data_IF_830037881160
#
_entry.id   IF_830037881160
#
_cell.length_a   1.000
_cell.length_b   1.000
_cell.length_c   1.000
_cell.angle_alpha   90.00
_cell.angle_beta   90.00
_cell.angle_gamma   90.00
#
_symmetry.space_group_name_H-M   'P 1'
#
loop_
_entity.id
_entity.type
_entity.pdbx_description
1 polymer ?
#
# COMPACT_ATOMS: atom_id res chain seq x y z
N UNK A 1 9.65 5.37 13.96
CA UNK A 1 10.04 4.13 14.67
C UNK A 1 10.91 3.55 13.80
N UNK A 2 12.10 2.30 14.71
CA UNK A 2 12.89 2.06 13.57
C UNK A 2 12.56 0.15 14.05
N UNK A 3 13.15 -0.24 12.96
CA UNK A 3 12.75 -1.72 13.49
C UNK A 3 14.26 -2.64 13.69
N UNK A 4 14.52 -3.92 13.53
CA UNK A 4 15.19 -5.00 13.99
C UNK A 4 16.25 -4.86 12.88
N UNK A 5 16.08 -4.17 11.82
CA UNK A 5 16.96 -3.80 11.09
C UNK A 5 17.93 -2.53 10.73
N UNK A 6 17.45 -1.67 11.67
CA UNK A 6 17.99 -0.33 12.06
C UNK A 6 16.85 0.57 11.09
N UNK A 7 15.96 0.23 10.04
CA UNK A 7 15.06 0.84 8.95
C UNK A 7 14.52 1.71 9.85
N UNK A 8 14.18 2.92 9.12
CA UNK A 8 12.97 4.06 9.96
C UNK A 8 11.71 3.80 9.15
N UNK A 9 10.92 3.50 9.98
CA UNK A 9 9.28 2.97 9.55
C UNK A 9 8.73 3.87 9.89
N UNK A 10 8.39 4.47 8.54
CA UNK A 10 7.81 5.87 8.39
C UNK A 10 6.63 6.27 7.22
N UNK A 11 5.93 5.54 6.78
CA UNK A 11 5.06 5.11 5.79
C UNK A 11 3.96 3.88 5.82
N UNK A 12 2.64 4.41 5.98
CA UNK A 12 1.70 3.79 5.89
C UNK A 12 0.85 3.62 4.83
N UNK A 13 0.60 2.12 4.27
CA UNK A 13 -0.32 1.94 3.01
C UNK A 13 -1.78 1.53 3.56
N UNK A 14 -2.79 2.00 3.54
CA UNK A 14 -3.99 2.29 3.45
C UNK A 14 -5.31 1.55 2.38
N UNK A 15 -5.30 0.10 2.72
CA UNK A 15 -6.32 -0.29 1.68
C UNK A 15 -7.84 0.22 2.19
N UNK A 16 -8.66 0.86 1.46
CA UNK A 16 -9.87 1.01 1.95
C UNK A 16 -11.22 0.44 1.40
N UNK A 17 -10.66 -0.38 0.69
CA UNK A 17 -11.93 -1.70 -0.19
C UNK A 17 -11.16 -2.80 -0.24
N UNK A 18 -11.79 -4.04 -0.89
CA UNK A 18 -11.12 -5.07 -1.57
C UNK A 18 -12.10 -4.59 -2.65
N UNK A 19 -13.13 -3.40 -2.98
CA UNK A 19 -13.46 -3.90 -4.12
C UNK A 19 -12.84 -2.96 -5.49
N UNK A 20 -12.93 -3.44 -6.88
CA UNK A 20 -12.30 -3.02 -7.69
C UNK A 20 -13.56 -2.90 -8.91
N UNK A 21 -13.11 -1.67 -9.90
CA UNK A 21 -13.85 -1.56 -11.10
C UNK A 21 -12.83 -2.65 -12.29
N UNK A 22 -11.96 -3.00 -11.97
CA UNK A 22 -11.07 -3.62 -12.82
C UNK A 22 -10.92 -4.84 -12.73
N UNK A 23 -10.49 -5.57 -13.78
CA UNK A 23 -9.84 -7.25 -13.24
C UNK A 23 -8.60 -7.60 -14.15
N UNK A 24 -7.94 -6.60 -13.38
CA UNK A 24 -6.09 -7.03 -14.01
C UNK A 24 -5.53 -8.52 -13.92
N UNK A 25 -4.85 -8.52 -15.73
CA UNK A 25 -4.35 -10.29 -15.69
C UNK A 25 -3.75 -10.87 -14.73
N UNK A 26 -2.57 -9.77 -13.79
CA UNK A 26 -1.96 -9.98 -12.84
C UNK A 26 -2.26 -9.54 -11.43
N UNK A 27 -3.33 -9.23 -11.24
CA UNK A 27 -3.85 -8.90 -10.28
C UNK A 27 -5.23 -9.45 -9.49
N UNK A 28 -5.86 -9.84 -10.23
CA UNK A 28 -7.72 -10.43 -9.82
C UNK A 28 -7.84 -11.80 -10.92
N UNK A 29 -8.19 -12.92 -10.42
CA UNK A 29 -9.34 -13.91 -11.48
C UNK A 29 -10.29 -13.00 -12.43
N UNK A 30 -10.78 -13.53 -13.24
CA UNK A 30 -11.59 -12.54 -14.35
C UNK A 30 -12.83 -12.58 -13.68
N UNK A 31 -13.60 -13.89 -12.87
CA UNK A 31 -14.56 -13.68 -12.39
C UNK A 31 -14.80 -12.52 -11.01
N UNK A 32 -13.37 -11.77 -10.97
CA UNK A 32 -13.12 -11.30 -9.54
C UNK A 32 -13.28 -11.89 -8.49
N UNK A 33 -12.71 -11.19 -7.32
CA UNK A 33 -12.20 -11.90 -5.93
C UNK A 33 -13.94 -11.72 -5.21
N UNK A 34 -15.23 -12.02 -4.47
CA UNK A 34 -15.81 -12.42 -3.49
C UNK A 34 -15.92 -10.89 -3.03
N UNK A 35 -16.83 -9.89 -2.60
CA UNK A 35 -16.43 -8.84 -1.69
C UNK A 35 -16.64 -9.36 -0.62
N UNK A 36 -16.44 -8.90 0.14
CA UNK A 36 -16.30 -8.64 1.65
C UNK A 36 -17.73 -8.18 1.99
N UNK A 37 -18.49 -8.36 3.06
CA UNK A 37 -19.64 -7.75 3.19
C UNK A 37 -19.31 -5.87 4.17
N UNK A 38 -20.37 -4.95 4.50
CA UNK A 38 -20.10 -3.93 4.69
C UNK A 38 -19.59 -3.60 5.71
N UNK A 39 -19.77 -4.72 7.39
CA UNK A 39 -19.28 -4.53 8.33
C UNK A 39 -17.99 -5.04 8.74
N UNK A 40 -17.33 -5.83 7.71
CA UNK A 40 -16.16 -6.77 7.89
C UNK A 40 -14.85 -5.78 7.43
N UNK A 41 -15.03 -4.46 6.20
CA UNK A 41 -14.56 -3.44 5.88
C UNK A 41 -14.46 -1.99 7.24
N UNK A 42 -13.13 -1.66 7.33
CA UNK A 42 -12.97 -0.78 8.50
C UNK A 42 -14.12 0.79 7.74
N UNK A 43 -14.32 1.30 8.72
CA UNK A 43 -15.31 2.61 8.51
C UNK A 43 -14.22 3.61 8.43
N UNK A 44 -14.33 4.68 8.06
CA UNK A 44 -13.77 5.91 7.79
C UNK A 44 -12.43 6.88 9.18
N UNK A 45 -13.78 6.23 10.08
CA UNK A 45 -13.82 6.79 11.63
C UNK A 45 -12.66 5.63 12.49
N UNK A 46 -12.81 4.78 12.21
CA UNK A 46 -11.97 3.24 12.41
C UNK A 46 -10.45 3.84 11.93
N UNK A 47 -10.08 4.08 10.32
CA UNK A 47 -8.85 4.51 9.59
C UNK A 47 -8.17 5.63 10.22
N UNK A 48 -9.29 6.40 10.87
CA UNK A 48 -8.45 8.08 11.64
C UNK A 48 -7.88 7.63 12.58
N UNK A 49 -8.58 6.77 13.08
CA UNK A 49 -8.50 6.19 14.91
C UNK A 49 -7.17 5.31 14.35
N UNK A 50 -6.92 4.52 13.67
CA UNK A 50 -5.36 4.44 13.73
C UNK A 50 -4.32 5.01 12.74
N UNK A 51 -4.43 5.75 12.07
CA UNK A 51 -3.94 6.71 11.39
C UNK A 51 -3.41 7.62 12.60
N UNK A 52 -4.23 8.22 13.18
CA UNK A 52 -3.60 8.83 14.53
C UNK A 52 -3.38 8.44 15.59
N UNK A 53 -2.94 7.00 15.77
CA UNK A 53 -2.04 6.30 16.78
C UNK A 53 -0.35 6.19 15.59
N UNK A 54 -0.62 5.69 14.44
CA UNK A 54 0.27 5.27 13.26
C UNK A 54 1.03 7.12 13.27
N UNK A 55 0.45 8.15 13.42
CA UNK A 55 1.38 9.54 13.27
C UNK A 55 1.86 9.72 14.44
N UNK A 56 1.13 9.41 15.85
CA UNK A 56 2.22 9.62 16.90
C UNK A 56 3.41 8.93 17.19
N UNK A 57 3.29 7.66 16.25
CA UNK A 57 4.78 6.67 16.22
C UNK A 57 5.27 7.51 15.27
N UNK A 58 5.14 8.22 14.70
CA UNK A 58 5.99 8.73 13.59
C UNK A 58 5.81 8.29 11.66
N UNK A 59 4.87 7.72 11.72
CA UNK A 59 4.62 7.64 10.46
C UNK A 59 4.22 9.34 10.10
N UNK A 60 4.90 9.31 8.87
CA UNK A 60 5.12 10.91 8.44
C UNK A 60 4.03 10.63 6.85
N UNK A 61 4.22 9.40 6.17
CA UNK A 61 3.76 9.39 4.44
C UNK A 61 2.44 8.58 5.25
N UNK A 62 1.07 8.76 4.28
CA UNK A 62 0.01 7.82 4.02
C UNK A 62 0.01 7.53 2.31
N UNK A 63 -0.62 6.46 2.25
CA UNK A 63 -0.88 6.18 1.03
C UNK A 63 -2.43 5.11 0.68
N UNK A 64 -4.04 5.82 0.38
CA UNK A 64 -4.57 5.39 0.14
C UNK A 64 -4.44 4.38 -0.83
N UNK A 65 -4.97 3.37 -0.71
CA UNK A 65 -5.03 2.03 -1.87
C UNK A 65 -6.21 1.48 -1.85
N UNK A 66 -6.57 0.41 -2.85
CA UNK A 66 -7.76 -0.69 -1.95
C UNK A 66 -7.05 -1.91 -2.81
N UNK A 67 -8.61 -2.32 -3.40
CA UNK A 67 -8.54 -2.83 -4.74
C UNK A 67 -8.33 -1.52 -5.59
N UNK A 68 -9.62 -0.53 -5.91
CA UNK A 68 -9.56 0.64 -6.13
C UNK A 68 -10.12 1.67 -5.49
N UNK A 69 -9.61 2.86 -4.80
CA UNK A 69 -9.85 3.42 -3.99
C UNK A 69 -11.56 4.32 -4.15
N UNK A 70 -10.93 4.98 -5.48
CA UNK A 70 -11.91 5.30 -5.73
C UNK A 70 -13.78 4.99 -6.12
N UNK A 71 -13.89 3.49 -5.77
CA UNK A 71 -15.21 2.72 -5.81
C UNK A 71 -15.75 3.20 -4.33
N UNK A 72 -14.77 3.61 -3.53
CA UNK A 72 -15.32 3.39 -2.01
C UNK A 72 -15.46 4.96 -2.09
N UNK A 73 -17.16 5.59 -1.96
CA UNK A 73 -18.20 6.68 -1.90
C UNK A 73 -17.34 8.01 -0.91
N UNK A 74 -17.19 8.53 -0.80
CA UNK A 74 -17.04 9.93 0.29
C UNK A 74 -15.25 9.74 0.36
N UNK A 75 -14.75 9.29 -0.61
CA UNK A 75 -13.01 9.03 0.04
C UNK A 75 -12.28 10.18 0.11
N UNK A 76 -13.10 11.49 -0.17
CA UNK A 76 -12.49 13.09 -0.08
C UNK A 76 -12.41 13.37 1.21
N UNK A 77 -13.79 12.57 2.09
CA UNK A 77 -13.66 12.77 3.97
C UNK A 77 -12.21 12.46 4.25
N UNK A 78 -12.45 11.02 3.41
CA UNK A 78 -10.45 10.81 4.13
C UNK A 78 -9.73 11.03 4.30
N UNK A 79 -9.29 12.17 2.81
CA UNK A 79 -8.56 12.69 3.19
C UNK A 79 -8.18 13.44 3.64
N UNK A 80 -9.21 14.31 3.69
CA UNK A 80 -9.63 15.49 4.80
C UNK A 80 -8.75 15.12 5.91
N UNK A 81 -9.87 14.37 6.51
CA UNK A 81 -9.19 13.96 7.63
C UNK A 81 -8.07 13.63 8.20
N UNK A 82 -7.35 12.69 7.05
CA UNK A 82 -6.08 12.65 7.42
C UNK A 82 -4.87 13.96 7.32
N UNK A 83 -5.21 14.98 6.38
CA UNK A 83 -5.06 16.12 6.20
C UNK A 83 -5.25 16.95 7.69
N UNK A 84 -6.14 16.98 8.03
CA UNK A 84 -6.61 17.14 10.01
C UNK A 84 -5.74 16.61 11.07
N UNK A 85 -5.66 15.52 10.67
CA UNK A 85 -4.30 14.58 11.50
C UNK A 85 -2.79 15.30 11.65
N UNK A 86 -2.54 16.39 10.67
CA UNK A 86 -1.44 16.98 10.44
C UNK A 86 0.17 15.74 9.32
N UNK A 87 -0.51 14.66 8.47
CA UNK A 87 0.25 13.88 8.08
C UNK A 87 0.47 15.24 6.70
N UNK A 88 1.72 15.25 6.66
CA UNK A 88 2.71 16.29 5.41
C UNK A 88 2.53 15.84 4.08
N UNK A 89 2.44 14.30 4.15
CA UNK A 89 2.63 14.00 2.83
C UNK A 89 1.44 12.48 2.02
N UNK A 90 0.21 13.07 1.57
CA UNK A 90 -0.57 11.90 1.82
C UNK A 90 -1.08 11.89 -0.31
N UNK A 91 -1.25 10.29 -0.22
CA UNK A 91 -0.91 10.15 -1.54
C UNK A 91 -2.38 8.76 -2.40
N UNK A 92 -2.66 8.81 -3.07
CA UNK A 92 -3.44 7.77 -3.74
C UNK A 92 -2.82 7.21 -4.20
N UNK A 93 -3.08 5.62 -4.88
CA UNK A 93 -2.81 4.75 -5.89
C UNK A 93 -4.39 4.51 -6.20
N UNK A 94 -4.75 4.43 -8.08
CA UNK A 94 -5.95 4.35 -8.54
C UNK A 94 -5.26 4.17 -9.76
N UNK A 95 -6.60 3.34 -10.35
CA UNK A 95 -5.94 2.72 -12.08
C UNK A 95 -6.61 4.29 -12.72
N UNK A 96 -7.29 5.19 -12.30
CA UNK A 96 -7.52 6.53 -13.12
C UNK A 96 -8.48 6.47 -13.40
N UNK A 97 -9.29 5.73 -13.90
CA UNK A 97 -10.92 5.44 -14.69
C UNK A 97 -11.36 6.60 -13.74
N UNK A 98 -11.27 6.51 -12.83
CA UNK A 98 -12.54 7.28 -11.99
C UNK A 98 -12.35 8.70 -11.28
N UNK A 99 -11.20 8.91 -12.01
CA UNK A 99 -10.36 10.06 -11.27
C UNK A 99 -10.50 11.13 -11.72
N UNK A 100 -10.81 11.41 -13.20
CA UNK A 100 -11.16 13.10 -13.60
C UNK A 100 -12.60 13.18 -13.27
N UNK A 101 -13.91 12.80 -12.74
CA UNK A 101 -14.69 13.99 -11.61
C UNK A 101 -14.13 14.11 -10.25
N UNK A 102 -12.80 13.66 -10.15
CA UNK A 102 -12.98 14.21 -8.43
C UNK A 102 -11.18 14.46 -8.04
N UNK A 103 -10.79 14.57 -9.10
CA UNK A 103 -9.83 15.19 -9.21
C UNK A 103 -9.19 16.44 -8.07
N UNK A 104 -10.25 17.34 -8.36
CA UNK A 104 -9.85 18.75 -8.08
C UNK A 104 -10.42 18.79 -6.27
N UNK A 105 -11.36 17.75 -5.88
CA UNK A 105 -12.29 17.39 -4.30
C UNK A 105 -11.31 17.01 -3.94
N UNK A 106 -10.71 15.90 -4.46
CA UNK A 106 -9.58 15.13 -3.64
C UNK A 106 -8.31 16.15 -3.40
N UNK A 107 -7.46 17.32 -4.45
CA UNK A 107 -6.52 18.39 -3.75
C UNK A 107 -7.11 19.04 -2.94
N UNK A 108 -8.50 19.54 -2.85
CA UNK A 108 -9.12 20.33 -2.24
C UNK A 108 -9.48 19.79 -0.65
N UNK A 109 -9.56 18.45 -0.49
CA UNK A 109 -9.43 17.46 0.73
C UNK A 109 -8.04 17.61 1.31
N UNK A 110 -6.83 17.85 0.57
CA UNK A 110 -5.72 18.05 1.14
C UNK A 110 -4.76 16.40 0.40
N UNK A 111 -4.81 16.07 -0.76
CA UNK A 111 -4.79 15.14 -1.47
C UNK A 111 -2.94 15.87 -1.81
N UNK A 112 -1.70 15.20 -1.68
CA UNK A 112 -0.48 15.86 -2.44
C UNK A 112 -0.35 15.44 -3.60
N UNK A 113 -0.63 14.27 -3.68
CA UNK A 113 -0.11 13.14 -5.40
C UNK A 113 -0.64 11.76 -5.26
N UNK A 114 -0.79 11.64 -7.00
CA UNK A 114 -1.46 10.25 -7.20
C UNK A 114 -0.15 9.64 -7.67
N UNK A 115 -0.90 8.34 -7.64
CA UNK A 115 0.20 6.94 -8.65
C UNK A 115 -1.35 6.47 -9.53
N UNK A 116 -1.26 6.69 -10.74
CA UNK A 116 -1.98 6.43 -11.80
C UNK A 116 -1.14 4.83 -12.50
N UNK A 117 -1.80 3.67 -12.22
CA UNK A 117 -1.80 2.60 -12.78
C UNK A 117 -2.22 2.39 -14.51
N UNK A 118 -1.11 2.43 -15.40
CA UNK A 118 -1.66 2.58 -16.89
C UNK A 118 -0.07 1.56 -17.30
N UNK A 119 -1.01 0.55 -17.85
CA UNK A 119 0.28 -0.54 -18.48
C UNK A 119 0.24 -0.08 -19.98
N UNK A 120 -0.03 0.61 -20.52
CA UNK A 120 -0.23 0.38 -22.30
C UNK A 120 -0.68 1.73 -22.86
N UNK A 121 -0.64 2.49 -23.62
CA UNK A 121 -1.23 3.35 -24.40
C UNK A 121 -1.73 2.43 -25.66
N UNK A 122 -1.99 1.38 -25.76
CA UNK A 122 -2.93 0.52 -26.59
C UNK A 122 -3.78 0.32 -26.16
N UNK A 123 -5.13 0.35 -27.62
CA UNK A 123 -6.68 0.38 -26.74
C UNK A 123 -6.99 -0.80 -26.40
N UNK A 124 -6.47 -1.84 -27.24
CA UNK A 124 -6.86 -3.41 -27.31
C UNK A 124 -6.32 -4.18 -26.37
N UNK A 125 -4.83 -3.53 -26.38
CA UNK A 125 -4.02 -4.10 -25.24
C UNK A 125 -4.75 -3.92 -23.90
N UNK A 126 -5.27 -2.34 -23.54
CA UNK A 126 -5.44 -1.86 -22.34
C UNK A 126 -6.67 -2.38 -21.83
N UNK A 127 -7.35 -2.84 -22.67
CA UNK A 127 -8.77 -3.33 -22.74
C UNK A 127 -8.12 -5.79 -22.35
N UNK A 128 -7.41 -5.90 -22.49
CA UNK A 128 -6.94 -7.24 -22.38
C UNK A 128 -6.43 -7.06 -21.12
N UNK A 129 -5.39 -6.72 -20.82
CA UNK A 129 -4.86 -6.00 -19.25
C UNK A 129 -6.05 -6.19 -18.35
N UNK A 130 -6.92 -5.43 -18.46
CA UNK A 130 -7.81 -4.65 -17.39
C UNK A 130 -8.81 -5.21 -17.39
N UNK A 131 -9.41 -6.13 -18.36
CA UNK A 131 -10.69 -6.83 -18.69
C UNK A 131 -11.73 -5.87 -18.45
N UNK A 132 -12.16 -4.83 -18.15
CA UNK A 132 -12.92 -3.79 -18.00
C UNK A 132 -13.20 -2.99 -18.17
N UNK A 133 -11.96 -2.04 -18.38
CA UNK A 133 -11.43 -0.75 -18.79
C UNK A 133 -11.22 0.12 -19.94
N UNK A 134 -11.29 0.88 -20.02
CA UNK A 134 -11.24 2.01 -21.19
C UNK A 134 -9.87 2.78 -21.18
N UNK A 135 -9.20 2.99 -22.07
CA UNK A 135 -8.02 3.74 -21.98
C UNK A 135 -8.01 4.94 -21.85
N UNK A 136 -8.99 5.68 -22.40
CA UNK A 136 -9.64 7.12 -22.66
C UNK A 136 -10.02 7.95 -20.90
N UNK A 137 -10.56 6.89 -20.03
CA UNK A 137 -11.08 7.49 -19.28
C UNK A 137 -9.71 7.24 -18.00
N UNK A 138 -8.70 6.56 -18.28
CA UNK A 138 -7.62 6.17 -17.74
C UNK A 138 -6.66 7.96 -18.08
N UNK A 139 -6.49 7.67 -18.90
CA UNK A 139 -5.73 8.89 -19.96
C UNK A 139 -6.30 10.60 -19.00
N UNK A 140 -8.12 10.55 -19.42
CA UNK A 140 -8.55 12.01 -18.88
C UNK A 140 -8.45 12.21 -17.41
N UNK A 141 -8.34 10.86 -16.58
CA UNK A 141 -7.82 10.93 -14.99
C UNK A 141 -6.47 11.90 -15.11
N UNK A 142 -5.72 11.02 -15.86
CA UNK A 142 -3.90 11.66 -15.97
C UNK A 142 -4.06 12.82 -16.22
N UNK A 143 -4.50 13.77 -17.53
CA UNK A 143 -4.82 14.88 -17.77
C UNK A 143 -5.52 15.95 -16.18
N UNK A 144 -6.76 15.30 -16.11
CA UNK A 144 -7.20 15.89 -14.72
C UNK A 144 -6.69 15.97 -13.30
N UNK A 145 -5.76 14.97 -13.02
CA UNK A 145 -4.82 15.29 -11.97
C UNK A 145 -3.52 16.32 -11.92
N UNK A 146 -2.96 16.37 -13.56
CA UNK A 146 -2.28 17.36 -13.24
C UNK A 146 -3.26 18.82 -13.90
N UNK A 147 -4.15 18.81 -14.12
CA UNK A 147 -5.01 20.22 -13.73
C UNK A 147 -5.31 20.94 -13.03
N UNK A 148 -5.83 19.70 -11.72
CA UNK A 148 -6.22 19.95 -10.58
C UNK A 148 -4.47 20.20 -9.39
N UNK A 149 -3.21 20.14 -10.35
CA UNK A 149 -2.36 20.40 -9.82
C UNK A 149 -1.81 19.49 -8.37
N UNK A 150 -1.97 18.25 -8.76
CA UNK A 150 -1.67 17.30 -8.02
C UNK A 150 -0.28 17.06 -8.43
N UNK A 151 0.97 16.73 -7.59
CA UNK A 151 2.24 17.00 -8.01
C UNK A 151 2.77 15.93 -6.70
N UNK A 152 3.98 15.18 -7.21
CA UNK A 152 4.08 14.43 -8.40
C UNK A 152 2.83 13.48 -8.96
N UNK A 153 2.41 13.89 -10.20
CA UNK A 153 1.47 12.58 -11.07
C UNK A 153 2.80 12.12 -11.72
N UNK A 154 2.69 10.10 -10.67
CA UNK A 154 3.35 9.30 -11.03
C UNK A 154 2.21 8.37 -11.86
N UNK A 155 3.11 7.74 -13.30
CA UNK A 155 2.58 6.54 -13.80
C UNK A 155 3.11 5.46 -13.39
N UNK A 156 2.72 4.41 -12.97
CA UNK A 156 2.93 2.91 -12.77
C UNK A 156 2.38 2.09 -13.90
N UNK A 157 3.53 1.06 -14.63
CA UNK A 157 3.41 -0.06 -15.68
C UNK A 157 4.19 -0.75 -15.25
N UNK A 158 3.41 -2.03 -15.06
CA UNK A 158 3.88 -3.52 -14.47
C UNK A 158 4.28 -3.46 -15.99
N UNK A 159 5.47 -4.44 -16.24
CA UNK A 159 6.22 -4.75 -17.49
C UNK A 159 5.78 -6.14 -17.78
N UNK A 160 5.34 -6.72 -18.80
CA UNK A 160 5.67 -8.34 -18.83
C UNK A 160 5.84 -8.52 -20.37
N UNK A 161 5.40 -9.79 -20.99
CA UNK A 161 6.08 -10.08 -22.32
C UNK A 161 4.91 -9.41 -23.33
N UNK A 162 3.33 -9.59 -22.53
CA UNK A 162 2.85 -8.68 -23.58
C UNK A 162 2.86 -6.98 -23.71
N UNK A 163 3.37 -6.07 -23.41
CA UNK A 163 3.62 -4.83 -22.92
C UNK A 163 5.17 -4.37 -23.34
N UNK A 164 6.45 -4.95 -23.23
CA UNK A 164 7.79 -4.72 -22.74
C UNK A 164 7.85 -3.86 -24.58
N UNK A 165 7.86 -4.56 -25.59
CA UNK A 165 7.68 -3.60 -26.97
C UNK A 165 6.97 -2.22 -26.85
N UNK A 166 6.31 -1.66 -25.84
CA UNK A 166 5.61 -0.57 -25.23
C UNK A 166 6.20 0.62 -24.30
N UNK A 167 7.47 0.01 -24.13
CA UNK A 167 8.35 0.70 -22.75
C UNK A 167 9.09 2.37 -23.58
N UNK A 168 9.42 2.34 -24.93
CA UNK A 168 9.40 3.38 -25.60
C UNK A 168 8.40 4.58 -25.30
N UNK A 169 6.85 3.95 -25.70
CA UNK A 169 5.76 5.07 -26.19
C UNK A 169 5.50 5.15 -24.59
N UNK A 170 5.28 4.33 -23.24
CA UNK A 170 4.86 4.50 -22.57
C UNK A 170 6.13 5.83 -21.63
N UNK A 171 7.42 5.88 -21.90
CA UNK A 171 8.75 6.54 -21.81
C UNK A 171 8.44 7.98 -22.16
N UNK A 172 7.67 7.93 -23.74
CA UNK A 172 7.78 9.48 -24.33
C UNK A 172 6.60 9.90 -24.08
N UNK A 173 6.05 9.53 -23.00
CA UNK A 173 5.04 10.60 -22.05
C UNK A 173 5.43 11.43 -21.37
N UNK A 174 6.72 11.06 -20.99
CA UNK A 174 8.07 11.95 -20.14
C UNK A 174 8.19 13.65 -21.02
N UNK A 175 7.99 13.12 -22.74
CA UNK A 175 7.97 14.70 -23.62
C UNK A 175 7.15 15.69 -23.14
N UNK A 176 5.78 14.31 -23.42
CA UNK A 176 4.58 15.13 -23.63
C UNK A 176 4.45 15.95 -21.90
N UNK A 177 4.30 15.31 -21.23
CA UNK A 177 3.73 15.76 -19.91
C UNK A 177 5.08 16.11 -18.79
N UNK A 178 4.53 16.66 -17.39
CA UNK A 178 5.50 16.63 -16.41
C UNK A 178 5.07 15.64 -15.30
N UNK A 179 5.05 13.73 -16.06
CA UNK A 179 5.02 12.56 -15.34
C UNK A 179 5.97 12.04 -14.86
N UNK A 180 5.75 11.41 -14.19
CA UNK A 180 6.96 10.24 -13.43
C UNK A 180 6.43 8.73 -13.87
N UNK A 181 7.48 8.37 -15.12
CA UNK A 181 6.56 7.04 -15.47
C UNK A 181 7.62 6.13 -14.53
N UNK A 182 7.34 5.27 -14.11
CA UNK A 182 7.85 4.07 -13.63
C UNK A 182 7.38 2.59 -13.98
N UNK A 183 8.18 2.16 -14.62
CA UNK A 183 8.51 0.67 -14.66
C UNK A 183 8.77 -0.40 -13.91
N UNK A 184 7.39 -1.16 -13.34
CA UNK A 184 7.64 -2.32 -12.80
C UNK A 184 8.18 -3.71 -13.23
N UNK A 185 9.17 -4.20 -12.61
CA UNK A 185 9.32 -5.34 -12.83
C UNK A 185 8.07 -6.71 -11.93
N UNK A 186 7.68 -7.15 -12.83
CA UNK A 186 5.92 -8.08 -12.11
C UNK A 186 6.27 -8.79 -11.38
N UNK A 187 5.83 -8.97 -9.88
CA UNK A 187 5.90 -9.54 -9.08
C UNK A 187 4.98 -11.03 -9.05
N UNK A 188 5.48 -12.40 -8.70
CA UNK A 188 4.58 -13.31 -8.48
C UNK A 188 3.66 -13.59 -7.21
N UNK A 189 3.06 -12.24 -7.03
CA UNK A 189 2.29 -11.67 -5.53
C UNK A 189 0.88 -11.92 -6.34
N UNK A 190 -0.11 -13.07 -5.93
CA UNK A 190 -1.71 -12.62 -6.16
C UNK A 190 -2.16 -13.79 -6.72
N UNK A 191 -3.44 -14.11 -6.63
CA UNK A 191 -4.19 -15.24 -7.14
C UNK A 191 -4.13 -15.47 -8.22
N UNK A 192 -3.75 -14.75 -9.20
CA UNK A 192 -3.14 -15.77 -10.90
C UNK A 192 -1.73 -15.07 -10.62
N UNK A 193 -0.91 -16.12 -10.16
CA UNK A 193 0.77 -15.97 -10.32
C UNK A 193 0.83 -16.00 -11.75
N UNK A 194 0.97 -14.66 -12.30
CA UNK A 194 1.40 -14.81 -13.92
C UNK A 194 2.72 -15.48 -13.98
N UNK A 195 3.01 -16.26 -14.77
CA UNK A 195 4.26 -17.51 -14.81
C UNK A 195 5.34 -16.51 -14.69
N UNK A 196 6.19 -17.19 -15.12
CA UNK A 196 7.81 -16.48 -15.08
C UNK A 196 7.96 -16.40 -16.47
N UNK A 197 7.14 -16.68 -17.26
CA UNK A 197 7.61 -16.48 -18.77
C UNK A 197 6.93 -15.30 -19.19
N UNK A 198 6.27 -14.59 -18.73
CA UNK A 198 5.89 -13.42 -18.50
C UNK A 198 6.44 -11.85 -17.77
N UNK A 199 7.14 -12.90 -17.45
CA UNK A 199 8.41 -11.62 -16.68
C UNK A 199 9.68 -11.24 -17.59
N UNK A 200 9.80 -9.77 -17.11
CA UNK A 200 10.62 -9.53 -17.93
C UNK A 200 12.27 -8.39 -16.76
N UNK A 201 13.45 -8.97 -16.59
CA UNK A 201 14.09 -8.27 -16.15
C UNK A 201 14.25 -6.78 -16.03
N UNK A 202 14.38 -6.22 -14.94
CA UNK A 202 14.48 -4.81 -15.01
C UNK A 202 15.68 -4.04 -15.80
N UNK A 203 16.02 -4.66 -16.12
CA UNK A 203 17.73 -4.69 -16.83
C UNK A 203 17.30 -4.60 -18.31
N UNK A 204 16.72 -5.11 -18.80
CA UNK A 204 15.81 -5.69 -20.24
C UNK A 204 15.12 -4.35 -20.37
N UNK A 205 14.22 -3.95 -19.13
CA UNK A 205 13.48 -2.63 -19.58
C UNK A 205 14.46 -1.49 -19.74
N UNK A 206 15.25 -1.47 -18.73
CA UNK A 206 16.26 -0.04 -18.94
C UNK A 206 16.58 -0.01 -20.04
N UNK A 207 17.84 -1.09 -20.80
CA UNK A 207 18.12 -1.55 -21.79
C UNK A 207 17.26 -0.49 -23.35
N UNK A 208 16.16 -0.99 -23.04
CA UNK A 208 15.06 -0.59 -23.81
C UNK A 208 14.79 0.50 -23.80
N UNK A 209 14.85 1.24 -22.39
CA UNK A 209 14.53 2.34 -22.72
C UNK A 209 15.36 3.48 -23.10
N UNK A 210 16.62 3.19 -22.88
CA UNK A 210 17.80 3.32 -23.22
C UNK A 210 17.86 4.12 -24.91
N UNK A 211 17.34 2.80 -25.52
CA UNK A 211 17.00 3.60 -27.20
C UNK A 211 16.90 4.48 -27.50
N UNK A 212 15.96 5.34 -26.47
CA UNK A 212 15.59 6.78 -26.87
C UNK A 212 16.51 7.95 -26.38
N UNK A 213 17.40 7.74 -25.70
CA UNK A 213 18.74 8.50 -25.56
C UNK A 213 19.36 8.04 -23.95
N UNK A 214 20.39 8.74 -23.74
CA UNK A 214 20.88 9.10 -22.58
C UNK A 214 20.01 9.15 -21.66
N UNK A 215 19.62 8.28 -20.25
CA UNK A 215 19.35 8.25 -18.97
C UNK A 215 20.19 8.92 -17.99
N UNK A 216 20.06 10.07 -17.80
CA UNK A 216 20.79 10.57 -16.66
C UNK A 216 20.18 9.94 -15.77
N UNK A 217 21.13 9.83 -14.09
CA UNK A 217 20.70 9.36 -12.97
C UNK A 217 20.31 11.19 -12.15
N UNK A 218 18.90 11.33 -11.39
CA UNK A 218 18.65 11.65 -11.12
C UNK A 218 19.03 11.66 -9.68
N UNK A 219 20.10 12.14 -9.21
CA UNK A 219 20.26 12.24 -7.63
C UNK A 219 19.38 13.21 -6.68
N UNK A 220 18.74 12.19 -5.73
CA UNK A 220 18.25 13.07 -4.40
C UNK A 220 16.70 13.40 -4.82
N UNK A 221 16.05 12.25 -5.14
CA UNK A 221 14.68 11.98 -4.72
C UNK A 221 14.75 10.66 -3.35
N UNK A 222 15.24 11.23 -2.36
CA UNK A 222 15.65 10.35 -1.24
C UNK A 222 14.44 9.49 -1.15
N UNK A 223 15.03 7.92 -0.61
CA UNK A 223 14.03 7.01 0.06
C UNK A 223 14.22 7.51 1.91
N UNK A 224 14.68 9.02 2.03
CA UNK A 224 15.05 8.75 3.30
C UNK A 224 14.51 10.53 3.98
N UNK A 225 14.06 10.28 5.37
CA UNK A 225 13.50 11.36 5.34
C UNK A 225 13.06 12.58 5.23
N UNK A 226 12.35 13.60 4.83
CA UNK A 226 12.74 14.68 3.73
C UNK A 226 12.37 14.91 2.81
N UNK A 227 10.67 14.43 2.11
CA UNK A 227 9.88 15.00 0.91
C UNK A 227 10.72 15.22 -0.02
N UNK A 228 10.60 13.86 -0.43
CA UNK A 228 10.17 14.58 -2.40
C UNK A 228 10.25 12.77 -3.23
N UNK A 229 10.33 11.66 -2.73
CA UNK A 229 10.11 10.61 -3.16
C UNK A 229 10.75 9.46 -2.21
N UNK A 230 9.43 8.95 -1.64
CA UNK A 230 9.06 7.73 -0.67
C UNK A 230 8.87 6.56 -1.57
N UNK A 231 9.96 6.09 -2.14
CA UNK A 231 9.53 5.06 -3.62
C UNK A 231 11.31 3.99 -3.30
N UNK A 232 11.22 3.16 -3.76
CA UNK A 232 12.13 1.97 -4.64
C UNK A 232 12.78 2.57 -5.94
N UNK A 233 11.97 3.21 -6.35
CA UNK A 233 12.71 3.46 -8.13
C UNK A 233 13.79 4.21 -8.10
N UNK A 234 14.67 3.86 -9.09
CA UNK A 234 16.10 4.49 -9.50
C UNK A 234 15.60 5.36 -10.60
N UNK A 235 15.65 6.65 -10.03
CA UNK A 235 14.76 7.55 -11.49
C UNK A 235 16.02 8.17 -12.09
N UNK A 236 15.54 8.38 -13.15
CA UNK A 236 16.80 9.17 -14.33
C UNK A 236 15.92 9.88 -15.49
N UNK A 237 16.43 10.81 -16.07
CA UNK A 237 15.99 11.88 -16.86
C UNK A 237 16.47 11.33 -18.54
N UNK A 238 15.93 11.69 -19.02
CA UNK A 238 15.74 11.91 -20.79
C UNK A 238 16.34 13.03 -20.88
N UNK A 239 17.20 13.84 -22.08
CA UNK A 239 17.13 15.08 -22.18
C UNK A 239 16.10 15.27 -22.81
N UNK A 240 15.60 16.89 -22.76
CA UNK A 240 14.43 17.60 -22.60
C UNK A 240 13.00 16.86 -22.49
N UNK A 241 13.26 16.01 -21.94
CA UNK A 241 12.10 15.44 -21.00
C UNK A 241 11.19 16.15 -19.93
N UNK A 242 10.27 16.48 -20.05
CA UNK A 242 9.73 17.38 -18.75
C UNK A 242 9.56 16.90 -17.77
N UNK A 243 9.41 15.35 -17.85
CA UNK A 243 9.02 14.29 -16.91
C UNK A 243 10.65 13.17 -16.15
N UNK A 244 10.37 12.35 -15.62
CA UNK A 244 11.13 11.46 -14.90
C UNK A 244 10.88 10.10 -15.44
N UNK A 245 11.76 9.36 -15.32
CA UNK A 245 11.47 7.54 -15.48
C UNK A 245 12.16 7.20 -14.38
N UNK A 246 11.29 6.15 -13.58
CA UNK A 246 11.97 5.20 -12.54
C UNK A 246 11.99 3.59 -12.89
N UNK A 247 12.67 3.22 -12.35
CA UNK A 247 13.22 1.56 -12.88
C UNK A 247 12.63 0.88 -11.03
N UNK A 248 11.77 0.14 -11.02
CA UNK A 248 11.60 -0.54 -9.78
C UNK A 248 11.84 -2.24 -10.26
N UNK A 249 12.69 -2.95 -9.81
CA UNK A 249 13.31 -4.01 -10.08
C UNK A 249 13.14 -4.89 -8.70
N UNK A 250 11.92 -5.07 -8.44
CA UNK A 250 11.38 -5.66 -7.29
C UNK A 250 11.68 -7.65 -6.79
N UNK A 251 12.05 -7.94 -8.30
CA UNK A 251 12.79 -9.27 -8.60
C UNK A 251 14.65 -9.09 -8.28
N UNK A 252 14.90 -8.34 -9.57
CA UNK A 252 16.13 -8.78 -10.46
C UNK A 252 17.09 -7.76 -8.98
N UNK A 253 16.43 -6.71 -8.94
CA UNK A 253 17.27 -5.84 -7.71
C UNK A 253 16.22 -5.08 -5.96
N UNK A 254 16.67 -6.24 -5.33
CA UNK A 254 15.43 -6.06 -4.33
C UNK A 254 16.13 -4.86 -3.48
N UNK A 255 15.03 -4.16 -2.38
CA UNK A 255 15.11 -3.18 -1.91
C UNK A 255 14.50 -3.33 -0.65
N UNK A 256 14.67 -4.50 0.04
CA UNK A 256 14.20 -4.92 1.54
C UNK A 256 14.90 -4.10 2.69
N UNK A 257 16.42 -3.69 2.43
CA UNK A 257 16.92 -3.38 3.61
C UNK A 257 16.86 -2.25 3.10
N UNK A 258 15.72 -1.02 2.54
CA UNK A 258 15.38 0.46 3.06
C UNK A 258 14.27 0.26 3.03
N UNK A 259 13.21 -0.85 3.14
CA UNK A 259 12.03 -0.74 3.10
C UNK A 259 11.41 -0.03 4.94
N UNK A 260 10.72 1.07 4.55
CA UNK A 260 9.98 1.33 5.49
C UNK A 260 8.32 1.73 5.61
N UNK A 261 7.26 0.54 5.06
CA UNK A 261 6.68 0.48 5.01
C UNK A 261 6.25 -0.11 5.57
N UNK A 262 4.36 0.06 6.21
CA UNK A 262 3.85 -1.18 6.41
C UNK A 262 2.28 -0.70 6.26
N UNK A 263 1.31 -2.11 6.07
CA UNK A 263 0.28 -1.98 4.97
C UNK A 263 -0.96 -1.97 5.60
N UNK A 264 -1.83 -1.54 6.12
CA UNK A 264 -3.54 -1.71 6.69
C UNK A 264 -4.38 -2.51 5.87
N UNK A 265 -4.64 -3.09 5.50
CA UNK A 265 -5.72 -4.08 5.00
C UNK A 265 -7.16 -3.54 4.91
N UNK A 266 -8.30 -3.58 4.63
CA UNK A 266 -9.45 -3.32 4.31
C UNK A 266 -10.40 -3.78 5.23
N UNK A 267 -9.89 -5.50 5.59
CA UNK A 267 -10.50 -5.99 6.95
C UNK A 267 -10.05 -5.48 7.93
N UNK A 268 -8.96 -4.65 8.58
CA UNK A 268 -8.59 -4.00 9.37
C UNK A 268 -7.53 -5.01 10.33
N UNK A 269 -6.65 -5.30 8.94
CA UNK A 269 -5.52 -6.10 9.92
C UNK A 269 -4.03 -5.19 9.28
N UNK A 270 -2.64 -5.29 10.33
CA UNK A 270 -1.63 -4.71 10.19
C UNK A 270 -0.76 -5.83 9.36
N UNK A 271 -0.23 -5.51 7.99
CA UNK A 271 1.00 -6.19 7.49
C UNK A 271 1.92 -5.79 7.51
N UNK A 272 3.26 -6.44 8.13
CA UNK A 272 4.90 -5.79 7.79
C UNK A 272 5.18 -5.74 6.82
N UNK A 273 4.77 -6.75 5.58
CA UNK A 273 5.60 -6.56 4.45
C UNK A 273 4.40 -7.79 2.96
N UNK A 274 4.46 -6.81 2.18
CA UNK A 274 3.46 -7.44 1.06
C UNK A 274 3.63 -8.47 0.33
N UNK A 275 5.05 -9.55 0.66
CA UNK A 275 5.31 -11.01 0.29
C UNK A 275 5.16 -11.66 1.89
N UNK A 276 4.82 -11.24 2.57
CA UNK A 276 4.48 -12.07 4.05
C UNK A 276 3.21 -12.14 4.36
N UNK A 277 2.94 -13.62 4.61
CA UNK A 277 1.58 -13.67 5.38
C UNK A 277 1.15 -13.42 6.76
N UNK A 278 2.40 -13.12 7.39
CA UNK A 278 1.96 -12.55 8.75
C UNK A 278 1.14 -11.14 8.98
N UNK A 279 0.09 -11.49 9.49
CA UNK A 279 -1.18 -10.29 9.60
C UNK A 279 -1.32 -10.06 11.05
N UNK A 280 -1.56 -8.97 11.88
CA UNK A 280 -1.79 -8.64 13.26
C UNK A 280 -3.46 -7.77 12.76
N UNK A 281 -4.17 -8.40 13.62
CA UNK A 281 -6.09 -8.39 13.03
C UNK A 281 -6.21 -7.23 14.31
N UNK A 282 -6.79 -6.04 13.99
CA UNK A 282 -6.86 -4.97 14.96
C UNK A 282 -8.23 -5.07 15.11
N UNK A 283 -9.29 -5.71 14.79
CA UNK A 283 -10.49 -5.70 14.62
C UNK A 283 -11.39 -6.05 16.42
N UNK A 284 -10.51 -6.94 16.72
CA UNK A 284 -10.81 -7.30 18.41
C UNK A 284 -10.66 -6.13 18.93
N UNK A 285 -9.48 -5.22 18.63
CA UNK A 285 -8.80 -4.24 19.64
C UNK A 285 -10.17 -2.95 18.85
N UNK A 286 -10.34 -2.48 18.18
CA UNK A 286 -11.59 -1.62 17.74
C UNK A 286 -12.77 -1.46 17.89
N UNK A 287 -13.22 -2.81 17.94
CA UNK A 287 -14.83 -3.12 17.91
C UNK A 287 -15.14 -3.60 19.40
N UNK A 288 -14.34 -3.46 20.13
CA UNK A 288 -14.18 -4.57 21.81
C UNK A 288 -15.37 -3.43 23.03
N UNK A 289 -15.38 -2.19 22.06
CA UNK A 289 -16.09 -0.55 23.13
C UNK A 289 -17.37 -0.80 22.34
N UNK A 290 -17.47 -1.44 21.31
CA UNK A 290 -19.28 -1.49 20.37
C UNK A 290 -19.74 -2.80 21.29
N UNK A 291 -19.15 -3.45 21.26
CA UNK A 291 -19.70 -5.12 22.08
C UNK A 291 -20.43 -4.62 23.40
N UNK A 292 -20.01 -4.01 24.40
CA UNK A 292 -20.81 -3.37 25.80
C UNK A 292 -22.26 -3.19 25.88
N UNK A 293 -22.48 -3.07 24.97
CA UNK A 293 -24.23 -2.25 24.48
C UNK A 293 -24.91 -3.00 23.39
N UNK A 294 -25.04 -4.28 23.28
CA UNK A 294 -25.51 -5.48 22.33
C UNK A 294 -25.36 -6.78 23.49
N UNK A 295 -26.54 -7.37 23.91
CA UNK A 295 -26.87 -9.11 24.03
C UNK A 295 -26.13 -9.97 23.42
N UNK A 296 -24.65 -10.47 24.13
CA UNK A 296 -25.00 -12.04 24.41
C UNK A 296 -24.73 -12.81 23.24
N UNK A 297 -23.62 -13.12 23.15
CA UNK A 297 -22.73 -14.13 22.75
C UNK A 297 -21.75 -14.98 23.66
N UNK A 298 -22.07 -16.45 24.11
CA UNK A 298 -20.84 -17.06 25.14
C UNK A 298 -19.28 -17.39 23.47
N UNK A 299 -18.05 -16.94 23.92
CA UNK A 299 -17.12 -17.26 23.42
C UNK A 299 -16.16 -15.92 23.13
N UNK A 300 -15.52 -15.21 24.13
CA UNK A 300 -14.18 -15.14 24.22
C UNK A 300 -13.65 -14.86 25.91
N UNK A 301 -13.80 -14.93 26.30
CA UNK A 301 -13.55 -14.69 28.06
C UNK A 301 -13.05 -15.94 28.91
N UNK A 302 -11.93 -16.16 28.71
CA UNK A 302 -11.37 -17.02 29.82
C UNK A 302 -10.73 -16.32 31.32
N UNK A 303 -11.06 -15.42 31.77
CA UNK A 303 -10.38 -14.79 32.95
C UNK A 303 -10.86 -15.99 33.80
N UNK A 304 -9.60 -15.86 34.69
CA UNK A 304 -9.56 -16.43 35.97
C UNK A 304 -10.67 -16.11 36.95
N UNK A 305 -11.21 -16.81 37.67
CA UNK A 305 -12.35 -16.08 38.60
C UNK A 305 -11.74 -15.26 39.39
N UNK A 306 -11.51 -14.01 39.82
CA UNK A 306 -11.19 -13.52 41.19
C UNK A 306 -10.53 -12.02 41.23
N UNK A 307 -9.69 -11.81 40.05
CA UNK A 307 -8.76 -10.76 40.50
C UNK A 307 -8.99 -9.20 39.15
N UNK A 308 -10.53 -9.13 38.75
CA UNK A 308 -11.01 -7.89 38.58
C UNK A 308 -9.96 -7.00 37.26
N UNK A 309 -9.11 -8.04 36.31
CA UNK A 309 -8.12 -7.22 35.88
C UNK A 309 -8.33 -8.09 34.18
N UNK A 310 -8.93 -7.09 33.35
CA UNK A 310 -9.29 -7.41 31.81
C UNK A 310 -8.03 -7.18 31.16
N UNK A 311 -8.32 -8.08 30.22
CA UNK A 311 -6.75 -7.86 29.19
C UNK A 311 -7.68 -7.98 27.46
N UNK A 312 -6.53 -6.65 27.18
CA UNK A 312 -6.60 -6.94 25.68
C UNK A 312 -5.68 -8.05 25.05
N UNK A 313 -6.41 -8.69 24.69
CA UNK A 313 -5.46 -9.62 23.68
C UNK A 313 -4.89 -9.36 21.60
N UNK A 314 -3.55 -9.13 21.44
CA UNK A 314 -2.99 -8.89 20.21
C UNK A 314 -2.29 -10.03 19.57
N UNK A 315 -2.84 -10.30 18.71
CA UNK A 315 -2.39 -11.40 18.43
C UNK A 315 -1.81 -11.59 16.83
N UNK A 316 -0.35 -12.12 16.49
CA UNK A 316 -0.17 -12.63 14.73
C UNK A 316 -0.52 -13.46 14.69
N UNK A 317 -1.41 -13.96 12.98
CA UNK A 317 -1.74 -14.85 12.86
C UNK A 317 -1.22 -14.52 11.08
N UNK A 318 -0.77 -15.82 10.61
CA UNK A 318 -0.51 -16.45 9.27
C UNK A 318 -2.03 -16.07 8.52
N UNK A 319 -1.75 -15.98 6.90
CA UNK A 319 -2.74 -16.37 6.02
C UNK A 319 -3.72 -17.32 5.87
N UNK A 320 -2.43 -18.46 6.40
CA UNK A 320 -3.25 -19.76 6.24
C UNK A 320 -4.01 -20.17 7.64
N UNK A 321 -4.12 -19.48 8.72
CA UNK A 321 -4.88 -19.15 9.92
C UNK A 321 -3.79 -20.04 11.06
N UNK A 322 -2.37 -20.27 10.58
CA UNK A 322 -1.28 -20.94 11.96
C UNK A 322 -1.11 -20.02 12.73
N UNK A 323 -1.98 -19.98 14.29
CA UNK A 323 -1.02 -18.76 15.58
C UNK A 323 0.35 -18.82 15.33
N UNK A 324 1.73 -17.86 15.54
CA UNK A 324 2.59 -17.88 16.14
C UNK A 324 2.26 -17.35 17.32
N UNK A 325 2.24 -18.63 18.59
CA UNK A 325 1.57 -17.78 20.08
C UNK A 325 2.75 -17.03 20.93
N UNK A 326 2.63 -15.85 20.42
CA UNK A 326 2.73 -14.86 20.75
C UNK A 326 2.20 -14.24 21.62
N UNK A 327 1.42 -14.50 22.73
CA UNK A 327 0.67 -13.39 23.34
C UNK A 327 0.79 -12.80 24.61
N UNK A 328 1.02 -11.57 24.11
CA UNK A 328 1.70 -10.54 25.18
C UNK A 328 -0.07 -9.70 25.65
N UNK A 329 -0.01 -10.18 27.09
CA UNK A 329 -0.86 -9.15 27.63
C UNK A 329 -0.58 -7.78 27.83
N UNK A 330 -1.49 -6.85 27.69
CA UNK A 330 -1.09 -5.13 28.01
C UNK A 330 -2.25 -5.00 29.25
N UNK A 331 -1.49 -4.01 30.04
CA UNK A 331 -2.61 -3.98 31.57
C UNK A 331 -3.46 -2.60 31.24
N UNK A 332 -4.58 -3.10 31.40
CA UNK A 332 -5.87 -2.22 31.79
C UNK A 332 -5.77 -0.50 32.67
N UNK A 333 -6.15 0.55 31.79
CA UNK A 333 -5.79 1.69 32.96
C UNK A 333 -7.06 1.31 34.02
N UNK A 334 -7.07 2.80 34.84
CA UNK A 334 -7.78 2.99 35.85
C UNK A 334 -8.90 2.76 35.99
N UNK A 335 -10.06 2.57 34.81
CA UNK A 335 -11.79 2.90 34.76
C UNK A 335 -11.95 1.35 34.00
N UNK A 336 -11.17 0.22 33.77
CA UNK A 336 -11.26 -1.24 33.56
C UNK A 336 -11.66 -1.73 32.15
N UNK A 337 -11.89 -0.22 30.98
CA UNK A 337 -11.80 -0.32 29.95
C UNK A 337 -10.57 -0.98 29.02
N UNK A 338 -10.05 -1.45 28.40
CA UNK A 338 -8.72 -1.13 27.68
C UNK A 338 -8.65 0.29 26.86
N UNK A 339 -7.40 1.00 26.65
CA UNK A 339 -7.11 2.06 26.37
C UNK A 339 -7.02 1.47 24.92
N UNK A 340 -7.43 1.78 24.01
CA UNK A 340 -7.69 1.47 22.71
C UNK A 340 -6.37 2.18 21.68
N UNK A 341 -5.82 3.27 22.38
CA UNK A 341 -4.71 3.77 21.41
C UNK A 341 -3.50 2.71 22.37
N UNK A 342 -3.47 2.66 23.70
CA UNK A 342 -2.01 1.61 24.04
C UNK A 342 -2.35 0.12 23.09
N UNK A 343 -3.00 -0.57 22.94
CA UNK A 343 -3.26 -1.37 22.34
C UNK A 343 -2.87 -1.40 20.44
N UNK A 344 -3.81 -0.67 20.51
CA UNK A 344 -3.08 -0.30 18.80
C UNK A 344 -1.44 0.29 18.66
N UNK A 345 -0.74 0.84 20.18
CA UNK A 345 0.26 1.60 19.25
C UNK A 345 1.31 -0.29 19.88
N UNK A 346 1.06 -1.00 20.74
CA UNK A 346 1.61 -2.17 20.99
C UNK A 346 1.72 -3.04 19.36
N UNK A 347 0.44 -3.36 18.77
CA UNK A 347 0.12 -3.58 17.45
C UNK A 347 0.80 -3.67 16.46
N UNK A 348 1.14 -1.87 16.22
CA UNK A 348 2.19 -1.13 15.20
C UNK A 348 3.94 -2.17 15.68
N UNK A 349 3.75 -1.84 16.98
CA UNK A 349 5.29 -2.13 17.97
C UNK A 349 5.32 -3.59 17.06
N UNK A 350 4.45 -4.54 17.44
CA UNK A 350 4.74 -6.20 16.94
C UNK A 350 4.79 -6.01 15.54
N UNK A 351 4.06 -5.48 14.87
CA UNK A 351 4.45 -5.45 13.15
C UNK A 351 5.66 -5.16 12.94
N UNK A 352 6.35 -4.10 12.88
CA UNK A 352 7.47 -3.83 13.02
C UNK A 352 8.78 -4.96 13.16
N UNK A 353 8.44 -5.39 14.71
CA UNK A 353 9.44 -6.45 15.37
C UNK A 353 9.50 -7.69 14.15
N UNK A 354 7.98 -7.86 13.78
CA UNK A 354 7.66 -9.00 12.81
C UNK A 354 8.40 -9.16 11.72
N UNK A 355 8.79 -7.80 10.89
CA UNK A 355 9.13 -6.52 9.78
C UNK A 355 10.43 -7.98 9.00
N UNK A 356 10.34 -8.49 7.98
CA UNK A 356 11.49 -9.49 7.69
C UNK A 356 12.59 -8.55 7.11
N UNK A 357 13.73 -9.05 7.02
CA UNK A 357 15.06 -8.31 7.12
C UNK A 357 15.40 -8.65 5.28
N UNK A 358 14.72 -9.32 4.77
CA UNK A 358 14.98 -9.47 3.29
C UNK A 358 13.74 -10.68 2.78
N UNK A 359 13.79 -10.63 1.43
CA UNK A 359 12.82 -11.86 1.08
C UNK A 359 13.14 -12.19 -0.27
N UNK A 360 13.60 -13.19 -0.74
CA UNK A 360 13.69 -13.30 -2.59
C UNK A 360 12.40 -13.76 -3.08
N UNK A 361 11.59 -13.15 -3.66
CA UNK A 361 10.11 -13.63 -4.11
C UNK A 361 11.03 -14.34 -5.78
N UNK A 362 9.71 -15.73 -5.84
CA UNK A 362 10.46 -16.62 -6.04
C UNK A 362 10.93 -17.85 -5.84
N UNK A 363 11.69 -17.79 -4.18
CA UNK A 363 11.92 -18.87 -3.86
C UNK A 363 11.05 -19.10 -2.33
N UNK A 364 10.35 -20.02 -2.90
CA UNK A 364 9.41 -20.32 -1.28
C UNK A 364 10.35 -21.00 -0.44
N UNK A 365 9.81 -19.85 0.72
CA UNK A 365 10.32 -20.51 1.69
C UNK A 365 11.85 -19.67 2.76
N UNK A 366 12.47 -18.83 1.81
CA UNK A 366 13.75 -18.50 2.14
C UNK A 366 13.07 -17.31 2.89
N UNK A 367 12.70 -17.22 4.06
CA UNK A 367 12.62 -15.64 4.98
C UNK A 367 13.27 -16.25 6.33
N UNK A 368 14.61 -14.89 6.01
CA UNK A 368 15.64 -15.16 7.17
C UNK A 368 14.85 -14.18 8.83
N UNK A 369 14.35 -14.79 9.60
CA UNK A 369 13.62 -14.03 10.75
C UNK A 369 14.73 -14.40 12.18
N UNK A 370 15.44 -12.74 12.94
CA UNK A 370 15.60 -12.97 14.44
C UNK A 370 14.35 -11.74 14.91
N UNK A 371 13.67 -12.80 16.02
CA UNK A 371 12.70 -12.01 16.83
C UNK A 371 13.78 -11.14 17.84
N UNK A 372 13.69 -9.65 17.99
CA UNK A 372 14.14 -8.63 19.18
C UNK A 372 13.03 -9.22 20.30
N UNK A 373 13.98 -8.92 21.51
CA UNK A 373 13.46 -9.52 22.39
C UNK A 373 12.82 -7.96 22.78
N UNK A 374 11.33 -7.44 22.55
CA UNK A 374 10.56 -6.47 22.83
C UNK A 374 11.25 -5.66 24.18
N UNK A 375 11.95 -4.68 24.75
CA UNK A 375 12.65 -4.37 26.06
C UNK A 375 11.27 -4.08 26.51
N UNK A 376 10.73 -4.30 27.62
CA UNK A 376 9.47 -4.01 28.92
C UNK A 376 8.89 -2.79 29.01
#
# INVERSE_FOLDING_TARGET
>A
MKDCCNRTIDYLRISVTDRCNLRCVYCMPEGGVPPLGHESILTYEEIMQIAAVAKQLGISHVRITGGEPLVRKNIAHLVEGLKNLGFPDISMTTNGILLAPVSQALKDAGLDRVNISLDTLDREKFAQITRRGKLEDALSGIESALDAGLNPVKINTVVTSLNFGEVRDMASLTYRWPLHVRFIEVMPIGPEHLSQDTAVPIDQIMDETAKLGRLEPVPGLPSQGGVKSAGPARTFKLANALGTIGFIGAISHPFCNRCNRLRLTADGKIRPCLADDVEIDLIPVLRQSRREFGQGYPGLYRGRPGTGEAYGEVAATHVDGSSRNTKHCVETGSNGAPDVSKLLRHAFNLAISLKPQGHKLGEHHAHTRRMCQIGG
#
